data_IF_078892349258
#
_entry.id   IF_078892349258
#
_cell.length_a   1.000
_cell.length_b   1.000
_cell.length_c   1.000
_cell.angle_alpha   90.00
_cell.angle_beta   90.00
_cell.angle_gamma   90.00
#
_symmetry.space_group_name_H-M   'P 1'
#
loop_
_entity.id
_entity.type
_entity.pdbx_description
1 polymer ?
#
# COMPACT_ATOMS: atom_id res chain seq x y z
N UNK A 1 -3.76 13.22 -18.26
CA UNK A 1 -3.83 14.76 -17.12
C UNK A 1 -4.99 15.52 -17.38
N UNK A 2 -5.89 15.52 -18.00
CA UNK A 2 -6.86 15.98 -18.57
C UNK A 2 -7.63 16.88 -17.82
N UNK A 3 -7.99 16.23 -16.73
CA UNK A 3 -9.15 17.02 -15.71
C UNK A 3 -8.40 18.13 -14.84
N UNK A 4 -6.96 17.88 -14.85
CA UNK A 4 -6.07 18.93 -14.09
C UNK A 4 -5.74 20.10 -15.12
N UNK A 5 -5.59 19.57 -16.16
CA UNK A 5 -5.46 20.79 -17.43
C UNK A 5 -6.64 21.52 -17.84
N UNK A 6 -7.53 21.09 -16.94
CA UNK A 6 -9.00 21.85 -17.33
C UNK A 6 -9.11 22.99 -16.15
N UNK A 7 -8.16 23.45 -15.15
CA UNK A 7 -8.18 23.84 -13.79
C UNK A 7 -9.18 23.40 -12.81
N UNK A 8 -9.53 21.73 -12.81
CA UNK A 8 -9.70 21.31 -11.78
C UNK A 8 -8.97 20.86 -10.80
N UNK A 9 -9.05 21.06 -9.31
CA UNK A 9 -8.54 20.60 -8.25
C UNK A 9 -8.95 19.00 -8.32
N UNK A 10 -8.04 18.01 -8.72
CA UNK A 10 -8.01 16.30 -8.56
C UNK A 10 -7.26 15.86 -7.21
N UNK A 11 -8.53 15.44 -6.65
CA UNK A 11 -7.85 14.39 -5.38
C UNK A 11 -7.86 13.09 -5.69
N UNK A 12 -6.67 12.12 -5.61
CA UNK A 12 -6.56 11.11 -5.89
C UNK A 12 -6.19 10.39 -4.33
N UNK A 13 -6.64 9.11 -4.16
CA UNK A 13 -5.99 8.39 -2.78
C UNK A 13 -5.89 6.94 -3.20
N UNK A 14 -4.99 6.08 -3.02
CA UNK A 14 -4.80 4.82 -2.79
C UNK A 14 -3.39 4.27 -2.31
N UNK A 15 -3.37 3.05 -2.56
CA UNK A 15 -2.39 2.12 -2.17
C UNK A 15 -0.68 2.41 -3.01
N UNK A 16 0.24 2.84 -2.47
CA UNK A 16 1.25 2.77 -3.39
C UNK A 16 2.23 1.75 -3.42
N UNK A 17 1.92 0.68 -2.57
CA UNK A 17 2.66 -0.57 -2.69
C UNK A 17 1.34 -1.77 -2.81
N UNK A 18 1.53 -2.84 -3.51
CA UNK A 18 0.70 -4.25 -2.99
C UNK A 18 1.66 -4.70 -1.44
N UNK A 19 0.90 -5.81 -1.24
CA UNK A 19 1.32 -6.75 -0.20
C UNK A 19 2.69 -7.44 -0.24
N UNK A 20 3.25 -7.35 -1.12
CA UNK A 20 4.75 -8.18 -1.40
C UNK A 20 5.86 -6.71 -1.46
N UNK A 21 4.93 -5.11 -1.13
CA UNK A 21 6.03 -4.49 -0.74
C UNK A 21 6.35 -3.78 -2.59
N UNK A 22 5.78 -4.33 -3.48
CA UNK A 22 5.69 -3.99 -4.85
C UNK A 22 5.41 -2.62 -5.20
N UNK A 23 5.75 -1.63 -6.04
CA UNK A 23 4.81 -0.50 -6.33
C UNK A 23 3.36 -1.09 -6.71
N UNK A 24 2.26 -0.14 -6.48
CA UNK A 24 1.07 -0.78 -7.12
C UNK A 24 1.26 0.36 -8.52
N UNK A 25 1.01 -0.60 -9.47
CA UNK A 25 0.71 0.24 -10.69
C UNK A 25 0.51 1.31 -11.14
N UNK A 26 -0.92 1.70 -11.17
CA UNK A 26 -1.73 3.07 -11.02
C UNK A 26 -1.35 4.21 -10.54
N UNK A 27 -1.23 4.01 -8.97
CA UNK A 27 -0.82 4.43 -7.97
C UNK A 27 1.02 5.49 -8.45
N UNK A 28 1.61 4.06 -8.92
CA UNK A 28 3.17 5.22 -9.25
C UNK A 28 3.44 6.08 -10.32
N UNK A 29 2.73 5.34 -11.33
CA UNK A 29 2.23 6.51 -12.61
C UNK A 29 1.84 7.97 -11.80
N UNK A 30 0.83 8.33 -10.86
CA UNK A 30 -0.41 9.42 -10.55
C UNK A 30 1.40 9.64 -9.50
N UNK A 31 1.34 9.19 -8.33
CA UNK A 31 3.09 9.88 -7.69
C UNK A 31 3.69 10.33 -8.63
N UNK A 32 3.94 10.27 -9.90
CA UNK A 32 5.13 10.53 -10.15
C UNK A 32 4.90 11.79 -11.58
N UNK A 33 3.81 12.34 -11.16
CA UNK A 33 3.69 13.32 -12.35
C UNK A 33 2.20 14.30 -11.40
N UNK A 34 2.12 14.19 -9.96
CA UNK A 34 1.47 14.82 -9.26
C UNK A 34 1.57 16.16 -8.63
N UNK A 35 1.34 17.29 -8.35
CA UNK A 35 2.29 18.60 -8.10
C UNK A 35 2.65 18.16 -6.44
N UNK A 36 1.42 17.69 -6.08
CA UNK A 36 1.84 17.29 -4.24
C UNK A 36 1.20 15.79 -4.13
N UNK A 37 2.23 15.17 -3.82
CA UNK A 37 2.05 14.07 -2.64
C UNK A 37 2.31 13.80 -1.13
N UNK A 38 1.66 13.84 -0.62
CA UNK A 38 1.46 13.33 1.18
C UNK A 38 1.09 11.28 1.12
N UNK A 39 2.43 11.17 1.35
CA UNK A 39 2.97 9.02 1.73
C UNK A 39 2.52 8.95 3.02
N UNK A 40 1.30 8.92 3.39
CA UNK A 40 0.96 8.37 4.81
C UNK A 40 1.56 7.47 5.22
N UNK A 41 1.87 7.42 6.91
CA UNK A 41 2.05 6.14 7.22
C UNK A 41 0.68 5.72 8.47
N UNK A 42 1.20 4.48 8.73
CA UNK A 42 0.19 3.53 9.84
C UNK A 42 0.62 3.48 11.03
N UNK A 43 0.45 2.79 11.86
CA UNK A 43 0.96 2.25 13.31
C UNK A 43 0.91 0.56 13.20
N UNK A 44 2.69 0.18 13.00
CA UNK A 44 2.80 -1.14 13.27
C UNK A 44 2.00 -1.87 14.31
N UNK A 45 1.14 -3.26 13.53
CA UNK A 45 0.86 -3.99 14.34
C UNK A 45 1.69 -4.83 15.70
N UNK A 46 2.22 -4.88 15.23
CA UNK A 46 3.57 -5.54 15.99
C UNK A 46 4.54 -5.09 17.39
N UNK A 47 4.56 -3.65 16.72
CA UNK A 47 5.78 -2.95 17.37
C UNK A 47 5.67 -1.43 17.33
N UNK A 48 4.55 -0.95 17.29
CA UNK A 48 3.73 0.31 17.49
C UNK A 48 4.58 1.44 16.76
N UNK A 49 5.79 1.34 16.10
CA UNK A 49 6.43 2.06 15.08
C UNK A 49 5.49 2.51 13.87
N UNK A 50 5.85 3.65 13.26
CA UNK A 50 5.51 4.16 11.72
C UNK A 50 5.33 2.70 11.21
N UNK A 51 4.02 2.57 10.07
CA UNK A 51 4.04 1.33 9.56
C UNK A 51 4.30 2.11 7.50
N UNK A 52 4.58 1.50 6.86
CA UNK A 52 4.72 1.42 5.62
C UNK A 52 4.40 0.42 4.76
N UNK A 53 3.96 -0.80 5.26
CA UNK A 53 3.83 -1.77 4.52
C UNK A 53 2.50 -2.31 5.01
N UNK A 54 1.89 -3.01 3.97
CA UNK A 54 0.69 -4.04 4.30
C UNK A 54 0.75 -5.24 3.79
N UNK A 55 1.04 -5.88 5.15
CA UNK A 55 1.19 -7.23 5.62
C UNK A 55 -0.04 -7.93 5.30
N UNK A 56 -0.45 -8.57 4.49
CA UNK A 56 -1.18 -9.87 4.18
C UNK A 56 -0.47 -11.05 4.80
N UNK A 57 -1.54 -11.71 5.57
CA UNK A 57 -1.80 -12.89 6.35
C UNK A 57 -2.76 -13.57 5.77
N UNK A 58 -2.53 -14.90 5.46
CA UNK A 58 -3.44 -16.09 5.40
C UNK A 58 -3.22 -17.09 6.59
N UNK A 59 -4.33 -17.61 7.22
CA UNK A 59 -4.06 -18.31 8.27
C UNK A 59 -2.87 -18.14 9.08
N UNK A 60 -3.01 -16.70 9.80
CA UNK A 60 -2.07 -16.39 10.29
C UNK A 60 -0.78 -15.86 9.95
N UNK A 61 -0.23 -16.63 8.76
CA UNK A 61 1.16 -16.72 8.49
C UNK A 61 1.32 -15.76 7.35
N UNK A 62 2.77 -15.35 6.62
CA UNK A 62 2.45 -14.28 5.80
C UNK A 62 2.37 -14.92 4.35
N UNK A 63 1.61 -14.36 4.08
CA UNK A 63 0.62 -14.84 1.84
C UNK A 63 1.93 -15.21 0.97
N UNK A 64 2.09 -16.63 0.65
CA UNK A 64 3.26 -16.31 0.01
C UNK A 64 3.18 -15.61 -1.35
N UNK A 65 4.51 -15.62 -2.67
CA UNK A 65 4.71 -14.94 -3.52
C UNK A 65 3.66 -14.72 -4.72
N UNK A 66 2.97 -16.04 -4.71
CA UNK A 66 2.72 -16.33 -5.85
C UNK A 66 0.65 -16.30 -5.93
N UNK A 67 0.50 -15.70 -4.42
CA UNK A 67 -0.92 -15.83 -4.54
C UNK A 67 -1.60 -14.32 -4.62
N UNK A 68 -2.37 -14.71 -5.38
CA UNK A 68 -3.24 -13.22 -6.44
C UNK A 68 -3.07 -12.03 -5.49
N UNK A 69 -2.64 -10.90 -6.77
CA UNK A 69 -2.83 -9.70 -6.02
C UNK A 69 -3.60 -8.96 -5.57
N UNK A 70 -5.05 -9.70 -6.16
CA UNK A 70 -5.98 -8.58 -6.09
C UNK A 70 -7.01 -9.23 -4.88
N UNK A 71 -6.97 -8.54 -4.08
CA UNK A 71 -7.75 -9.56 -3.03
C UNK A 71 -8.60 -8.56 -1.59
N UNK A 72 -9.83 -8.64 -2.21
CA UNK A 72 -10.65 -7.16 -1.33
C UNK A 72 -10.52 -8.07 -0.24
N UNK A 73 -10.19 -7.29 1.33
CA UNK A 73 -10.09 -7.80 3.05
C UNK A 73 -10.11 -6.75 3.59
N UNK A 74 -10.28 -7.01 4.83
CA UNK A 74 -9.52 -5.65 6.31
C UNK A 74 -8.71 -6.41 6.75
N UNK A 75 -9.40 -6.52 8.16
CA UNK A 75 -8.05 -6.65 9.58
C UNK A 75 -8.16 -8.40 9.49
N UNK A 76 -9.19 -8.92 8.88
CA UNK A 76 -8.82 -10.29 8.58
C UNK A 76 -7.95 -11.30 7.81
N UNK A 77 -7.20 -10.12 6.98
CA UNK A 77 -6.47 -10.48 5.75
C UNK A 77 -5.38 -9.90 5.76
N UNK A 78 -5.67 -8.28 6.25
CA UNK A 78 -4.21 -7.47 6.25
C UNK A 78 -4.04 -6.57 7.71
N UNK A 79 -2.76 -6.31 7.74
CA UNK A 79 -2.29 -5.62 9.04
C UNK A 79 -1.02 -4.62 8.67
N UNK A 80 -0.92 -3.57 9.23
CA UNK A 80 0.12 -2.46 9.08
C UNK A 80 1.83 -2.94 9.85
N UNK A 81 2.20 -2.81 8.82
CA UNK A 81 3.67 -3.32 9.43
C UNK A 81 4.90 -2.58 9.33
N UNK A 82 5.87 -1.87 9.82
CA UNK A 82 6.56 -1.40 9.54
C UNK A 82 7.50 -2.31 9.05
N UNK A 83 9.39 -1.61 8.27
CA UNK A 83 9.53 -2.01 7.28
C UNK A 83 10.41 -3.35 8.29
N UNK A 84 10.50 -3.07 9.33
CA UNK A 84 11.37 -4.28 10.32
C UNK A 84 10.40 -5.31 10.51
N UNK A 85 9.15 -5.19 10.53
CA UNK A 85 8.18 -6.38 11.54
C UNK A 85 7.63 -6.95 10.28
N UNK A 86 8.12 -6.56 8.66
CA UNK A 86 7.16 -6.83 7.68
C UNK A 86 8.05 -8.25 7.12
N UNK A 87 7.15 -9.32 6.95
CA UNK A 87 7.99 -10.50 6.55
C UNK A 87 7.69 -10.49 4.86
N UNK A 88 8.37 -10.87 4.20
CA UNK A 88 8.44 -10.72 2.94
C UNK A 88 7.66 -12.17 2.08
N UNK A 89 6.61 -11.74 2.01
CA UNK A 89 6.37 -13.17 0.99
C UNK A 89 7.16 -13.77 0.45
N UNK A 90 7.49 -15.17 0.23
CA UNK A 90 8.15 -16.02 0.02
C UNK A 90 7.63 -17.10 -0.94
#
# INVERSE_FOLDING_TARGET
QDLADRGLRVIVAGLDQNYRAEPFPGMMQLMAIAEQVDKLYAICARCGAYATRSQRLINGLPAPADAATLVVGGLELYEARCRACYEAAR
#
